data_IF_384516812213
#
_entry.id   IF_384516812213
#
_cell.length_a   1.000
_cell.length_b   1.000
_cell.length_c   1.000
_cell.angle_alpha   90.00
_cell.angle_beta   90.00
_cell.angle_gamma   90.00
#
_symmetry.space_group_name_H-M   'P 1'
#
loop_
_entity.id
_entity.type
_entity.pdbx_description
1 polymer ?
#
# COMPACT_ATOMS: atom_id res chain seq x y z
N UNK A 1 -18.45 5.90 -55.04
CA UNK A 1 -17.34 5.84 -53.81
C UNK A 1 -16.03 4.70 -54.31
N UNK A 2 -14.75 5.20 -54.53
CA UNK A 2 -13.91 4.36 -55.46
C UNK A 2 -13.21 3.90 -53.94
N UNK A 3 -12.54 2.53 -54.86
CA UNK A 3 -12.60 1.42 -54.05
C UNK A 3 -11.05 1.54 -53.44
N UNK A 4 -10.20 2.50 -53.24
CA UNK A 4 -9.35 3.04 -52.26
C UNK A 4 -10.29 3.54 -51.05
N UNK A 5 -11.01 4.22 -51.50
CA UNK A 5 -12.16 4.95 -49.94
C UNK A 5 -12.78 4.04 -49.14
N UNK A 6 -13.26 2.35 -49.42
CA UNK A 6 -13.52 1.37 -49.06
C UNK A 6 -12.43 1.08 -48.08
N UNK A 7 -11.34 0.77 -48.84
CA UNK A 7 -10.62 0.06 -48.00
C UNK A 7 -9.38 0.86 -47.11
N UNK A 8 -9.81 2.62 -46.70
CA UNK A 8 -9.54 3.28 -45.79
C UNK A 8 -10.13 2.97 -44.78
N UNK A 9 -11.72 3.02 -44.92
CA UNK A 9 -12.63 3.27 -44.03
C UNK A 9 -12.57 1.53 -43.48
N UNK A 10 -12.44 0.33 -44.19
CA UNK A 10 -12.29 -0.81 -43.44
C UNK A 10 -11.34 -0.53 -42.32
N UNK A 11 -10.21 -0.37 -42.70
CA UNK A 11 -8.57 -0.11 -42.05
C UNK A 11 -9.13 0.68 -40.83
N UNK A 12 -9.70 1.52 -40.72
CA UNK A 12 -10.23 2.62 -39.25
C UNK A 12 -10.88 2.02 -38.56
N UNK A 13 -12.05 1.48 -39.43
CA UNK A 13 -12.95 0.52 -38.76
C UNK A 13 -12.10 -0.86 -37.69
N UNK A 14 -11.04 -1.34 -38.58
CA UNK A 14 -10.27 -2.16 -37.92
C UNK A 14 -9.62 -2.11 -36.96
N UNK A 15 -9.18 -0.96 -36.90
CA UNK A 15 -7.89 -0.45 -36.03
C UNK A 15 -8.73 0.59 -34.49
N UNK A 16 -10.15 0.71 -34.93
CA UNK A 16 -11.00 0.95 -34.10
C UNK A 16 -11.55 0.11 -32.91
N UNK A 17 -11.72 -1.16 -33.70
CA UNK A 17 -12.44 -2.24 -32.88
C UNK A 17 -10.93 -3.07 -32.29
N UNK A 18 -9.90 -2.55 -32.38
CA UNK A 18 -8.67 -3.28 -31.73
C UNK A 18 -8.18 -2.37 -30.89
N UNK A 19 -8.83 -1.23 -30.64
CA UNK A 19 -8.60 -0.06 -29.28
C UNK A 19 -9.42 -0.25 -27.99
N UNK A 20 -10.52 -1.15 -28.24
CA UNK A 20 -11.31 -1.62 -27.23
C UNK A 20 -11.29 -2.82 -26.13
N UNK A 21 -9.88 -2.54 -26.36
CA UNK A 21 -10.54 -4.21 -24.78
C UNK A 21 -8.94 -3.62 -23.82
N UNK A 22 -8.49 -2.59 -24.14
CA UNK A 22 -7.52 -1.80 -22.68
C UNK A 22 -8.64 -2.24 -21.44
N UNK A 23 -8.58 -3.02 -20.70
CA UNK A 23 -9.04 -3.05 -19.48
C UNK A 23 -8.82 -1.93 -18.43
N UNK A 24 -9.68 -1.13 -18.66
CA UNK A 24 -9.47 -0.52 -17.14
C UNK A 24 -8.78 -0.32 -15.64
N UNK A 25 -7.57 0.11 -15.45
CA UNK A 25 -7.33 -0.22 -14.24
C UNK A 25 -7.87 0.08 -13.26
N UNK A 26 -9.16 0.28 -13.13
CA UNK A 26 -10.33 0.67 -11.77
C UNK A 26 -11.12 -0.09 -12.24
N UNK A 27 -11.63 -0.84 -13.43
CA UNK A 27 -12.58 -1.76 -13.90
C UNK A 27 -13.40 -2.32 -12.95
N UNK A 28 -12.80 -3.01 -11.68
CA UNK A 28 -13.49 -3.53 -10.15
C UNK A 28 -13.27 -2.47 -9.39
N UNK A 29 -12.95 -1.56 -9.37
CA UNK A 29 -13.16 -0.48 -8.27
C UNK A 29 -14.61 -0.07 -8.24
N UNK A 30 -15.15 -0.16 -6.86
CA UNK A 30 -16.40 0.65 -7.01
C UNK A 30 -16.34 1.71 -7.30
N UNK A 31 -17.58 2.40 -8.10
CA UNK A 31 -18.09 3.85 -8.88
C UNK A 31 -17.29 4.80 -8.12
N UNK A 32 -17.88 4.59 -6.57
CA UNK A 32 -17.29 5.85 -5.76
C UNK A 32 -15.93 5.99 -5.56
N UNK A 33 -15.20 4.98 -5.75
CA UNK A 33 -13.69 4.92 -5.33
C UNK A 33 -12.67 5.10 -6.79
N UNK A 34 -13.53 5.01 -7.86
CA UNK A 34 -12.74 4.99 -9.31
C UNK A 34 -12.83 6.32 -9.66
N UNK A 35 -14.52 7.14 -9.64
CA UNK A 35 -14.42 8.30 -9.65
C UNK A 35 -14.63 9.13 -9.02
N UNK A 36 -13.94 10.36 -9.24
CA UNK A 36 -14.35 11.63 -7.63
C UNK A 36 -15.82 11.84 -7.80
N UNK A 37 -16.33 11.04 -6.98
CA UNK A 37 -17.92 11.65 -6.47
C UNK A 37 -17.66 12.62 -5.09
N UNK A 38 -15.85 12.84 -4.24
CA UNK A 38 -15.43 13.42 -3.53
C UNK A 38 -14.02 13.59 -3.92
N UNK A 39 -13.10 14.70 -3.79
CA UNK A 39 -11.99 14.41 -3.42
C UNK A 39 -11.28 13.85 -2.23
N UNK A 40 -9.57 13.68 -2.49
CA UNK A 40 -9.35 12.21 -1.71
C UNK A 40 -8.78 13.43 -0.85
N UNK A 41 -9.12 12.40 0.45
CA UNK A 41 -9.17 12.71 1.45
C UNK A 41 -8.58 12.09 2.75
N UNK A 42 -8.08 12.71 3.83
CA UNK A 42 -6.86 12.06 4.95
C UNK A 42 -7.87 11.34 5.71
N UNK A 43 -9.10 12.72 6.74
CA UNK A 43 -10.37 11.76 7.46
C UNK A 43 -10.45 10.18 6.48
N UNK A 44 -11.02 10.50 5.44
CA UNK A 44 -11.24 9.29 5.03
C UNK A 44 -10.33 8.00 5.28
N UNK A 45 -9.55 8.02 4.79
CA UNK A 45 -7.89 7.30 5.10
C UNK A 45 -7.58 6.68 6.07
N UNK A 46 -7.91 7.56 6.86
CA UNK A 46 -7.39 7.23 8.51
C UNK A 46 -8.56 6.35 9.07
N UNK A 47 -9.74 6.93 8.63
CA UNK A 47 -11.11 6.32 9.05
C UNK A 47 -11.74 4.92 8.75
N UNK A 48 -11.17 5.28 7.04
CA UNK A 48 -10.99 4.02 7.04
C UNK A 48 -10.41 2.31 7.42
N UNK A 49 -9.02 2.88 7.53
CA UNK A 49 -7.78 1.94 8.11
C UNK A 49 -8.22 2.02 9.36
N UNK A 50 -8.76 2.65 10.60
CA UNK A 50 -9.44 2.50 11.91
C UNK A 50 -10.28 1.54 11.70
N UNK A 51 -11.44 1.85 10.69
CA UNK A 51 -12.55 0.95 10.46
C UNK A 51 -12.49 -0.68 10.42
N UNK A 52 -11.26 -0.88 9.41
CA UNK A 52 -10.57 -2.12 9.62
C UNK A 52 -10.15 -2.50 10.15
N UNK A 53 -9.15 -1.81 11.15
CA UNK A 53 -8.65 -2.45 12.13
C UNK A 53 -10.07 -3.04 13.35
N UNK A 54 -11.02 -2.26 13.63
CA UNK A 54 -12.05 -2.37 14.37
C UNK A 54 -12.57 -4.04 13.90
N UNK A 55 -12.66 -4.15 12.23
CA UNK A 55 -13.34 -5.01 11.99
C UNK A 55 -12.42 -6.25 12.72
N UNK A 56 -11.21 -6.08 12.75
CA UNK A 56 -10.25 -7.67 12.79
C UNK A 56 -10.08 -7.61 14.57
N UNK A 57 -10.95 -7.04 15.13
CA UNK A 57 -11.28 -7.14 16.65
C UNK A 57 -10.08 -6.05 17.23
N UNK A 58 -9.73 -4.77 16.37
CA UNK A 58 -9.08 -3.64 17.22
C UNK A 58 -7.50 -4.35 17.92
N UNK A 59 -6.78 -5.15 16.96
CA UNK A 59 -5.57 -5.90 18.38
C UNK A 59 -4.33 -4.76 18.01
N UNK A 60 -3.64 -4.86 19.42
CA UNK A 60 -2.16 -3.29 19.50
C UNK A 60 -1.14 -4.24 19.51
N UNK A 61 -0.43 -4.32 18.46
CA UNK A 61 1.09 -5.19 18.18
C UNK A 61 1.84 -4.47 18.41
N UNK A 62 2.77 -4.44 19.40
CA UNK A 62 4.35 -3.75 19.49
C UNK A 62 5.24 -4.54 20.03
N UNK A 63 5.34 -5.74 19.35
CA UNK A 63 6.06 -6.92 19.09
C UNK A 63 6.99 -6.13 17.98
N UNK A 64 8.16 -6.69 18.15
CA UNK A 64 8.95 -7.02 16.56
C UNK A 64 8.35 -7.72 15.48
N UNK A 65 8.69 -7.77 14.71
CA UNK A 65 7.58 -8.19 13.59
C UNK A 65 8.06 -10.35 13.57
N UNK A 66 9.46 -10.25 13.86
CA UNK A 66 10.17 -11.30 14.05
C UNK A 66 9.94 -12.19 15.37
N UNK A 67 9.72 -11.73 16.65
CA UNK A 67 9.30 -12.09 17.85
C UNK A 67 7.48 -12.06 17.23
N UNK A 68 7.23 -13.53 17.22
CA UNK A 68 5.86 -14.11 17.12
C UNK A 68 5.44 -13.69 18.51
N UNK A 69 4.58 -12.79 18.87
CA UNK A 69 4.15 -12.54 20.15
C UNK A 69 2.96 -14.07 20.37
N UNK A 70 3.43 -15.04 21.37
CA UNK A 70 2.81 -16.03 21.78
C UNK A 70 1.27 -15.39 22.27
N UNK A 71 0.86 -15.11 21.36
CA UNK A 71 -0.40 -14.77 21.19
C UNK A 71 -1.09 -16.47 21.75
N UNK A 72 -2.04 -17.04 22.33
CA UNK A 72 -3.24 -18.44 22.25
C UNK A 72 -3.50 -18.12 21.40
N UNK A 73 -3.02 -19.16 20.33
CA UNK A 73 -3.60 -19.06 18.97
C UNK A 73 -5.34 -18.76 18.42
N UNK A 74 -4.75 -17.84 17.96
CA UNK A 74 -5.69 -17.33 16.86
C UNK A 74 -5.73 -18.38 15.73
N UNK A 75 -6.99 -18.89 15.47
CA UNK A 75 -7.61 -19.54 14.07
C UNK A 75 -6.71 -17.94 13.16
N UNK A 76 -5.76 -18.48 12.24
CA UNK A 76 -5.75 -17.26 10.81
C UNK A 76 -6.83 -16.83 10.37
N UNK A 77 -7.26 -15.35 10.93
CA UNK A 77 -8.77 -14.72 10.88
C UNK A 77 -7.92 -14.59 9.39
N UNK A 78 -7.57 -14.19 8.90
CA UNK A 78 -7.57 -13.79 7.43
C UNK A 78 -7.62 -15.68 6.24
N UNK A 79 -7.71 -16.35 7.36
CA UNK A 79 -7.86 -17.79 6.76
C UNK A 79 -9.81 -18.28 6.80
N UNK A 80 -9.95 -17.52 8.07
CA UNK A 80 -11.58 -18.22 8.66
C UNK A 80 -12.58 -16.97 7.79
N UNK A 81 -13.48 -17.85 8.22
CA UNK A 81 -15.18 -17.23 7.16
C UNK A 81 -14.82 -15.65 7.84
N UNK A 82 -15.67 -14.81 6.77
CA UNK A 82 -15.46 -13.37 6.62
C UNK A 82 -13.83 -13.16 6.35
N UNK A 83 -12.73 -13.43 7.18
CA UNK A 83 -11.94 -12.83 7.33
C UNK A 83 -10.72 -13.51 5.48
N UNK A 84 -11.02 -14.90 5.38
CA UNK A 84 -10.23 -14.41 4.04
C UNK A 84 -11.22 -14.35 2.68
N UNK A 85 -11.99 -13.61 3.05
CA UNK A 85 -13.10 -13.03 1.85
C UNK A 85 -12.50 -11.24 2.33
N UNK A 86 -12.40 -10.81 3.67
CA UNK A 86 -12.03 -9.57 3.66
C UNK A 86 -10.46 -9.11 2.78
N UNK A 87 -9.68 -9.91 3.05
CA UNK A 87 -8.20 -9.66 2.40
C UNK A 87 -8.47 -9.91 1.12
N UNK A 88 -9.50 -10.99 0.24
CA UNK A 88 -9.90 -10.67 -0.76
C UNK A 88 -10.28 -9.43 -1.85
N UNK A 89 -11.56 -8.79 -0.51
CA UNK A 89 -11.60 -7.13 -0.80
C UNK A 89 -10.46 -6.57 -1.39
N UNK A 90 -9.36 -6.67 -0.43
CA UNK A 90 -8.31 -6.01 -0.26
C UNK A 90 -7.27 -6.07 -1.80
N UNK A 91 -7.39 -7.18 -2.06
CA UNK A 91 -6.76 -7.35 -3.26
C UNK A 91 -7.17 -7.00 -4.44
N UNK A 92 -8.81 -7.28 -4.68
CA UNK A 92 -9.51 -7.16 -5.74
C UNK A 92 -9.59 -5.47 -5.63
N UNK A 93 -10.14 -4.53 -4.57
CA UNK A 93 -10.47 -3.32 -4.67
C UNK A 93 -9.16 -2.20 -4.93
N UNK A 94 -7.51 -3.08 -3.97
CA UNK A 94 -6.69 -2.32 -3.84
C UNK A 94 -5.74 -2.36 -5.26
N UNK A 95 -5.97 -3.77 -6.05
CA UNK A 95 -5.16 -3.63 -7.70
C UNK A 95 -5.74 -2.99 -8.06
N UNK A 96 -4.61 -2.49 -9.49
CA UNK A 96 -5.45 -3.09 -10.83
C UNK A 96 -5.86 -4.03 -11.48
N UNK A 97 -7.22 -3.65 -11.96
CA UNK A 97 -7.88 -4.71 -12.93
C UNK A 97 -6.69 -5.39 -13.63
N UNK A 98 -6.51 -6.82 -14.00
CA UNK A 98 -5.72 -7.52 -14.90
C UNK A 98 -4.89 -8.10 -14.16
N UNK A 99 -4.22 -7.52 -12.72
CA UNK A 99 -2.66 -8.55 -12.28
C UNK A 99 -3.67 -9.63 -11.59
N UNK A 100 -2.67 -10.74 -11.32
CA UNK A 100 -2.80 -12.28 -11.21
C UNK A 100 -3.20 -11.88 -9.57
N UNK A 101 -2.50 -10.96 -8.62
CA UNK A 101 -2.75 -10.73 -7.29
C UNK A 101 -4.40 -10.56 -7.39
N UNK A 102 -4.98 -9.47 -7.85
CA UNK A 102 -6.49 -9.40 -7.81
C UNK A 102 -7.70 -10.42 -7.37
N UNK A 103 -6.84 -11.60 -7.71
CA UNK A 103 -8.00 -12.69 -7.49
C UNK A 103 -7.12 -13.70 -6.56
N UNK A 104 -6.12 -12.97 -5.60
CA UNK A 104 -5.85 -13.74 -4.49
C UNK A 104 -6.72 -13.45 -3.05
N UNK A 105 -6.47 -14.00 -2.23
CA UNK A 105 -7.81 -14.14 -0.89
C UNK A 105 -7.14 -14.14 0.33
N UNK A 106 -7.04 -14.32 1.32
CA UNK A 106 -6.24 -14.80 2.77
C UNK A 106 -5.65 -16.28 2.63
N UNK A 107 -6.68 -16.91 1.68
CA UNK A 107 -6.31 -18.53 1.63
C UNK A 107 -5.95 -19.49 0.37
N UNK A 108 -6.94 -18.72 -0.76
CA UNK A 108 -6.78 -19.09 -2.15
C UNK A 108 -5.71 -18.05 -3.30
N UNK A 109 -5.27 -18.73 -3.84
CA UNK A 109 -4.33 -18.53 -4.93
C UNK A 109 -5.42 -17.64 -6.50
N UNK A 110 -4.78 -17.40 -7.02
CA UNK A 110 -5.40 -16.81 -8.25
C UNK A 110 -5.98 -17.78 -9.08
N UNK A 111 -6.11 -18.94 -9.12
CA UNK A 111 -6.58 -20.29 -9.78
C UNK A 111 -7.98 -20.56 -8.56
N UNK A 112 -7.69 -20.32 -7.39
CA UNK A 112 -8.66 -20.39 -6.22
C UNK A 112 -8.84 -21.43 -5.83
N UNK A 113 -7.63 -21.73 -5.97
CA UNK A 113 -6.57 -23.25 -5.21
C UNK A 113 -6.13 -22.73 -3.57
N UNK A 114 -6.58 -23.58 -2.17
CA UNK A 114 -6.07 -23.10 -1.33
C UNK A 114 -4.87 -23.19 -1.17
N UNK A 115 -3.56 -22.08 -0.73
CA UNK A 115 -2.28 -22.39 -0.60
C UNK A 115 -2.47 -23.19 0.86
N UNK A 116 -1.40 -23.88 1.03
CA UNK A 116 -0.45 -23.89 2.25
C UNK A 116 -0.01 -23.04 3.70
N UNK A 117 -0.78 -22.81 4.89
CA UNK A 117 0.20 -21.60 5.64
C UNK A 117 1.71 -21.36 5.87
N UNK A 118 2.01 -22.87 5.41
CA UNK A 118 3.73 -22.61 5.26
C UNK A 118 4.08 -21.57 4.26
N UNK A 119 3.20 -21.24 3.14
CA UNK A 119 3.54 -20.21 2.12
C UNK A 119 3.15 -18.81 2.38
N UNK A 120 2.17 -18.83 3.35
CA UNK A 120 0.86 -17.61 3.70
C UNK A 120 2.03 -15.82 3.41
N UNK A 121 3.66 -15.86 4.24
CA UNK A 121 4.43 -15.10 3.27
C UNK A 121 4.67 -14.80 1.66
N UNK A 122 4.28 -15.79 0.98
CA UNK A 122 3.87 -15.47 -0.53
C UNK A 122 2.70 -14.65 -0.57
N UNK A 123 2.04 -14.64 -0.55
CA UNK A 123 0.58 -14.13 -0.41
C UNK A 123 0.71 -12.79 0.73
N UNK A 124 1.71 -12.20 0.81
CA UNK A 124 1.60 -10.98 1.68
C UNK A 124 0.32 -9.58 1.64
N UNK A 125 -0.43 -9.68 2.45
CA UNK A 125 -1.20 -8.31 1.51
C UNK A 125 -1.27 -7.02 2.29
N UNK A 126 -0.03 -7.09 3.24
CA UNK A 126 -0.22 -5.21 3.85
C UNK A 126 -0.31 -4.59 2.53
N UNK A 127 0.16 -4.53 1.40
CA UNK A 127 0.70 -3.95 0.13
C UNK A 127 -0.99 -3.47 -0.33
N UNK A 128 -1.50 -4.82 -0.32
CA UNK A 128 -2.90 -4.20 -0.98
C UNK A 128 -4.26 -3.80 -0.03
N UNK A 129 -3.86 -4.36 1.46
CA UNK A 129 -4.53 -3.07 2.11
C UNK A 129 -4.61 -1.41 2.55
N UNK A 130 -2.78 -1.46 1.94
CA UNK A 130 -2.36 0.29 1.70
C UNK A 130 -3.48 0.97 0.41
N UNK A 131 -3.24 -0.27 -0.54
CA UNK A 131 -3.90 0.46 -1.61
C UNK A 131 -5.49 0.72 -1.59
N UNK A 132 -6.03 -0.82 -0.87
CA UNK A 132 -7.48 -0.58 -0.78
C UNK A 132 -7.92 0.62 -0.14
N UNK A 133 -7.13 1.06 1.09
CA UNK A 133 -7.40 2.06 1.74
C UNK A 133 -7.31 3.83 1.01
N UNK A 134 -6.40 3.59 0.37
CA UNK A 134 -5.77 4.83 -0.67
C UNK A 134 -7.08 5.15 -1.70
N UNK A 135 -7.47 3.72 -2.11
CA UNK A 135 -8.36 3.69 -3.38
C UNK A 135 -9.61 4.56 -2.39
N UNK A 136 -10.08 3.78 -1.29
CA UNK A 136 -11.55 3.60 -0.57
C UNK A 136 -11.48 5.66 -0.19
N UNK A 137 -10.59 6.35 -0.02
CA UNK A 137 -9.97 7.34 0.01
C UNK A 137 -10.63 8.47 -1.00
N UNK A 138 -10.59 7.73 -2.24
CA UNK A 138 -10.42 8.82 -3.40
C UNK A 138 -9.09 8.93 -4.05
N UNK A 139 -7.73 8.72 -4.03
CA UNK A 139 -6.36 8.60 -4.39
C UNK A 139 -6.43 8.61 -6.12
N UNK A 140 -7.84 7.88 -6.44
CA UNK A 140 -7.97 7.57 -8.02
C UNK A 140 -6.05 7.24 -8.57
N UNK A 141 -6.37 7.68 -9.85
CA UNK A 141 -5.29 7.40 -10.32
C UNK A 141 -3.46 7.48 -10.42
N UNK A 142 -3.17 8.35 -9.81
CA UNK A 142 -2.04 9.07 -9.38
C UNK A 142 -1.36 8.02 -8.23
N UNK A 143 -2.05 7.43 -7.12
CA UNK A 143 -1.60 6.80 -6.85
C UNK A 143 -1.20 5.29 -7.08
N UNK A 144 -0.19 4.79 -6.93
CA UNK A 144 1.16 3.97 -7.29
C UNK A 144 0.41 2.53 -6.58
N UNK A 145 -0.95 2.29 -7.25
CA UNK A 145 -1.21 0.90 -6.56
C UNK A 145 -0.26 0.05 -7.24
N UNK A 146 0.05 -1.13 -6.42
CA UNK A 146 0.93 -2.61 -6.98
C UNK A 146 1.10 -3.34 -5.48
N UNK A 147 1.44 -4.37 -5.93
CA UNK A 147 1.19 -5.26 -4.69
C UNK A 147 2.43 -5.64 -3.60
N UNK A 148 3.38 -4.96 -3.84
CA UNK A 148 4.40 -4.81 -3.27
C UNK A 148 5.00 -2.96 -2.76
N UNK A 149 5.47 -3.66 -1.65
CA UNK A 149 5.98 -1.96 -0.75
C UNK A 149 6.88 -1.42 -1.52
N UNK A 150 7.87 -1.96 -2.31
CA UNK A 150 8.59 -1.51 -3.06
C UNK A 150 8.36 -0.62 -4.30
N UNK A 151 7.39 -0.90 -4.57
CA UNK A 151 6.54 -0.35 -5.46
C UNK A 151 6.09 1.29 -5.48
N UNK A 152 5.79 1.30 -4.31
CA UNK A 152 5.19 2.72 -3.79
C UNK A 152 6.27 3.57 -3.35
N UNK A 153 7.30 2.35 -2.25
CA UNK A 153 8.21 3.66 -2.09
C UNK A 153 9.61 4.46 -2.85
N UNK A 154 9.42 3.27 -4.21
CA UNK A 154 10.16 3.73 -4.96
C UNK A 154 9.87 4.97 -6.44
N UNK A 155 8.60 4.94 -6.29
CA UNK A 155 7.30 6.02 -6.83
C UNK A 155 7.55 7.23 -6.19
N UNK A 156 7.17 6.70 -4.83
CA UNK A 156 7.72 8.42 -4.03
C UNK A 156 8.42 9.15 -3.79
N UNK A 157 9.35 8.26 -3.91
CA UNK A 157 11.18 9.16 -3.78
C UNK A 157 11.40 9.54 -5.51
N UNK A 158 10.91 8.83 -6.51
CA UNK A 158 11.28 9.17 -7.40
C UNK A 158 10.24 10.74 -8.13
N UNK A 159 9.30 10.95 -7.46
CA UNK A 159 8.09 12.02 -7.64
C UNK A 159 8.26 12.97 -6.48
N UNK A 160 9.79 12.76 -5.37
CA UNK A 160 9.98 14.10 -4.89
C UNK A 160 11.41 14.34 -5.02
N UNK A 161 12.04 13.73 -6.16
CA UNK A 161 13.38 14.26 -6.59
C UNK A 161 12.99 14.78 -8.08
N UNK A 162 12.46 15.36 -8.47
CA UNK A 162 11.75 15.88 -9.85
C UNK A 162 13.54 16.58 -10.81
N UNK A 163 13.54 15.86 -11.85
CA UNK A 163 14.51 16.20 -12.81
C UNK A 163 15.54 15.53 -12.78
N UNK A 164 14.79 13.89 -12.37
CA UNK A 164 16.13 12.38 -13.42
C UNK A 164 15.53 11.90 -14.45
N UNK A 165 16.19 11.77 -15.46
CA UNK A 165 15.53 10.63 -16.19
C UNK A 165 14.98 9.98 -16.51
N UNK A 166 13.56 9.85 -15.39
CA UNK A 166 12.79 9.11 -14.93
C UNK A 166 11.81 10.02 -14.06
N UNK A 167 11.57 10.90 -13.96
CA UNK A 167 10.74 12.38 -13.34
C UNK A 167 9.26 11.21 -13.95
N UNK A 168 8.47 10.69 -12.92
CA UNK A 168 7.35 10.20 -12.67
C UNK A 168 6.17 10.72 -13.30
N UNK A 169 5.14 10.10 -13.61
CA UNK A 169 3.46 10.56 -13.81
C UNK A 169 3.51 10.99 -12.34
N UNK A 170 2.30 11.90 -12.38
CA UNK A 170 1.92 12.70 -10.59
C UNK A 170 1.64 11.70 -9.75
N UNK A 171 2.10 11.74 -8.67
CA UNK A 171 2.35 10.45 -7.74
C UNK A 171 1.67 11.42 -6.57
N UNK A 172 0.54 10.97 -5.81
CA UNK A 172 0.22 11.02 -4.39
C UNK A 172 0.97 11.17 -3.08
N UNK A 173 2.37 10.57 -3.93
CA UNK A 173 3.34 10.26 -2.13
C UNK A 173 4.40 10.88 -2.60
N UNK A 174 4.74 11.50 -1.76
CA UNK A 174 6.55 11.98 -1.65
C UNK A 174 7.08 11.03 -0.39
N UNK A 175 8.43 10.40 -1.17
CA UNK A 175 9.35 9.99 0.00
C UNK A 175 9.99 11.33 0.67
N UNK A 176 9.77 11.19 2.29
CA UNK A 176 10.90 11.96 2.93
C UNK A 176 11.73 11.41 3.56
N UNK A 177 12.97 11.88 4.31
CA UNK A 177 13.73 11.38 5.11
C UNK A 177 13.90 11.41 6.33
N UNK A 178 13.36 9.94 7.16
CA UNK A 178 12.55 9.96 8.49
C UNK A 178 14.15 11.00 9.43
N UNK A 179 14.92 10.84 9.40
CA UNK A 179 15.57 11.72 10.52
C UNK A 179 15.24 12.88 10.05
N UNK A 180 14.41 14.13 9.09
CA UNK A 180 15.15 15.41 9.04
C UNK A 180 13.03 15.72 8.94
N UNK A 181 12.58 14.53 8.46
CA UNK A 181 10.97 14.80 8.65
C UNK A 181 10.24 14.52 9.48
N UNK A 182 8.94 15.09 10.37
CA UNK A 182 8.22 14.51 11.02
C UNK A 182 7.25 13.98 10.92
N UNK A 183 6.69 12.38 10.83
CA UNK A 183 5.72 11.80 10.09
C UNK A 183 4.33 12.74 11.16
N UNK A 184 2.95 12.76 9.86
CA UNK A 184 1.95 13.56 10.53
C UNK A 184 0.68 11.97 9.77
N UNK A 185 -0.04 11.78 10.95
CA UNK A 185 -1.48 11.50 10.50
C UNK A 185 -2.32 11.48 9.26
N UNK A 186 -2.47 10.35 8.54
CA UNK A 186 -2.56 9.96 7.41
C UNK A 186 -0.98 9.87 6.34
N UNK A 187 0.13 9.84 6.76
CA UNK A 187 1.36 9.18 6.46
C UNK A 187 1.76 7.95 6.31
N UNK A 188 2.31 7.55 5.59
CA UNK A 188 2.89 6.06 5.23
C UNK A 188 4.29 6.25 6.15
N UNK A 189 4.61 5.58 7.03
CA UNK A 189 5.51 5.21 7.70
C UNK A 189 6.52 3.69 7.11
N UNK A 190 7.39 3.37 6.62
CA UNK A 190 7.95 2.06 6.06
C UNK A 190 9.49 1.46 6.50
N UNK A 191 9.07 0.21 6.90
CA UNK A 191 10.30 -0.75 7.18
C UNK A 191 11.05 -1.78 5.96
N UNK A 192 12.31 -1.97 6.00
CA UNK A 192 12.59 -2.82 5.77
C UNK A 192 12.31 -4.21 5.97
N UNK A 193 12.18 -5.58 5.50
CA UNK A 193 12.39 -7.26 5.76
C UNK A 193 13.25 -7.56 4.92
N UNK A 194 13.36 -8.97 5.85
CA UNK A 194 14.35 -10.40 5.35
C UNK A 194 15.39 -9.49 5.28
N UNK A 195 15.56 -9.95 3.44
CA UNK A 195 17.11 -9.60 3.04
C UNK A 195 17.47 -8.10 2.90
N UNK A 196 16.09 -7.36 2.79
CA UNK A 196 16.47 -6.05 3.03
C UNK A 196 16.07 -4.96 4.30
N UNK A 197 16.12 -5.82 5.69
CA UNK A 197 15.78 -5.49 6.91
C UNK A 197 17.18 -4.28 7.28
N UNK A 198 17.66 -4.32 6.19
CA UNK A 198 19.18 -2.55 6.86
C UNK A 198 19.35 -1.81 5.40
N UNK A 199 17.76 -1.66 4.85
CA UNK A 199 17.53 -0.98 3.83
C UNK A 199 17.44 0.98 4.53
N UNK A 200 18.13 1.70 3.86
CA UNK A 200 18.13 2.89 4.16
C UNK A 200 17.75 3.90 3.41
N UNK A 201 17.42 5.74 3.85
CA UNK A 201 16.67 6.30 2.69
C UNK A 201 17.45 6.64 1.95
N UNK A 202 18.93 6.48 1.64
CA UNK A 202 19.92 7.20 0.81
C UNK A 202 20.10 6.11 -0.42
N UNK A 203 19.46 4.39 0.00
CA UNK A 203 19.50 3.19 -1.14
C UNK A 203 18.48 3.45 -1.91
N UNK A 204 17.70 4.27 -1.84
CA UNK A 204 16.58 4.88 -2.60
C UNK A 204 17.08 5.66 -3.85
N UNK A 205 16.36 5.01 -5.30
CA UNK A 205 15.48 4.66 -5.04
C UNK A 205 16.03 2.90 -6.22
N UNK A 206 15.32 1.83 -5.60
CA UNK A 206 16.05 0.59 -6.35
C UNK A 206 15.89 0.41 -7.75
N UNK A 207 16.92 -0.57 -7.70
CA UNK A 207 16.63 -1.32 -9.08
C UNK A 207 15.61 -2.07 -9.36
N UNK A 208 14.74 -2.40 -8.15
CA UNK A 208 14.09 -3.77 -8.48
C UNK A 208 13.32 -3.87 -7.10
N UNK A 209 12.49 -5.02 -6.43
CA UNK A 209 11.86 -5.20 -5.53
C UNK A 209 12.83 -5.59 -4.66
N UNK A 210 12.55 -5.57 -3.32
CA UNK A 210 12.74 -5.50 -2.16
C UNK A 210 11.54 -5.75 -1.00
N UNK A 211 12.20 -6.58 0.18
CA UNK A 211 11.06 -6.83 1.25
C UNK A 211 10.69 -5.40 1.51
N UNK A 212 9.58 -5.14 1.68
CA UNK A 212 9.46 -3.76 3.21
C UNK A 212 8.32 -4.37 3.67
N UNK A 213 7.43 -3.07 4.50
CA UNK A 213 6.36 -3.03 4.99
C UNK A 213 6.26 -1.96 5.63
N UNK A 214 4.85 -1.17 5.06
CA UNK A 214 4.36 0.40 5.11
C UNK A 214 2.84 0.08 6.01
N UNK A 215 2.61 0.92 6.94
CA UNK A 215 1.27 1.56 8.02
C UNK A 215 1.01 2.74 7.90
N UNK A 216 0.04 3.18 7.91
CA UNK A 216 -0.82 4.36 7.93
C UNK A 216 -0.67 5.17 9.18
N UNK A 217 -0.26 6.12 9.53
CA UNK A 217 -0.10 7.07 10.27
C UNK A 217 -1.49 7.21 10.78
N UNK A 218 -2.53 6.89 11.82
CA UNK A 218 -3.72 7.15 12.43
C UNK A 218 -3.72 8.83 13.54
N UNK A 219 -2.48 8.52 14.43
CA UNK A 219 -2.60 9.15 15.44
C UNK A 219 -0.93 9.64 15.56
N UNK A 220 -0.64 10.68 16.31
CA UNK A 220 0.77 10.89 16.60
C UNK A 220 0.54 12.00 18.05
N UNK A 221 1.17 11.73 19.09
CA UNK A 221 1.43 12.79 20.11
C UNK A 221 2.83 12.98 19.94
N UNK A 222 3.58 13.65 20.72
CA UNK A 222 4.86 14.38 21.10
C UNK A 222 6.08 13.66 21.35
N UNK A 223 5.59 12.02 21.43
CA UNK A 223 6.38 11.23 21.57
C UNK A 223 6.36 9.67 20.97
N UNK A 224 5.62 9.71 20.24
CA UNK A 224 4.96 8.18 19.76
C UNK A 224 3.65 8.56 18.19
N UNK A 225 3.77 7.73 17.68
CA UNK A 225 2.83 7.49 16.48
C UNK A 225 2.03 6.21 17.11
N UNK A 226 0.74 6.41 16.54
CA UNK A 226 0.03 5.05 16.44
C UNK A 226 -0.35 4.97 14.90
N UNK A 227 0.13 3.74 14.25
CA UNK A 227 0.08 3.18 12.81
C UNK A 227 -0.93 2.33 12.74
N UNK A 228 -1.77 2.23 11.70
CA UNK A 228 -2.62 1.17 11.55
C UNK A 228 -1.76 0.39 10.30
N UNK A 229 -1.41 -0.92 10.11
CA UNK A 229 -0.80 -1.88 9.12
C UNK A 229 -1.66 -3.39 9.08
N UNK A 230 -2.16 -3.40 7.80
CA UNK A 230 -2.71 -4.95 7.39
C UNK A 230 -1.32 -5.88 7.23
N UNK A 231 -2.08 -6.96 7.76
CA UNK A 231 -0.81 -8.14 7.14
C UNK A 231 0.46 -8.45 8.35
N UNK A 232 -0.30 -7.63 9.67
CA UNK A 232 0.72 -7.78 10.59
C UNK A 232 0.61 -8.99 11.28
N UNK A 233 1.35 -9.76 11.69
CA UNK A 233 1.23 -11.06 12.17
C UNK A 233 -1.11 -11.50 12.09
N UNK A 234 -0.79 -11.80 10.59
CA UNK A 234 -1.99 -12.03 9.98
C UNK A 234 -3.43 -11.33 10.01
N UNK A 235 -3.20 -10.29 10.85
CA UNK A 235 -4.58 -9.22 10.61
C UNK A 235 -4.36 -7.72 10.48
N UNK A 236 -4.88 -6.82 10.73
CA UNK A 236 -4.85 -5.59 10.45
C UNK A 236 -4.70 -5.38 12.06
N UNK A 237 -3.49 -4.32 12.12
CA UNK A 237 -3.11 -4.53 13.63
C UNK A 237 -2.52 -2.57 13.82
N UNK A 238 -2.88 -2.16 14.91
CA UNK A 238 -2.16 -0.88 15.65
C UNK A 238 -0.87 -1.51 16.38
N UNK A 239 -0.11 -0.35 15.82
CA UNK A 239 1.84 -0.36 16.46
C UNK A 239 2.00 1.19 17.15
N UNK A 240 2.39 0.79 18.37
CA UNK A 240 2.66 2.30 18.80
C UNK A 240 4.47 2.05 18.17
N UNK A 241 5.11 3.55 17.84
CA UNK A 241 6.35 3.72 17.22
C UNK A 241 6.90 4.75 18.25
N UNK A 242 7.92 4.96 18.30
CA UNK A 242 8.17 5.97 19.31
C UNK A 242 9.41 6.56 18.38
N UNK A 243 8.88 8.09 19.07
CA UNK A 243 9.83 9.71 18.44
C UNK A 243 10.72 9.69 18.83
N UNK A 244 11.55 10.51 18.23
CA UNK A 244 12.66 11.65 18.80
C UNK A 244 11.80 12.57 19.34
N UNK A 245 12.38 13.17 20.60
CA UNK A 245 12.20 14.60 21.28
C UNK A 245 11.77 15.63 19.62
N UNK A 246 12.57 15.31 18.72
CA UNK A 246 11.97 16.15 17.21
C UNK A 246 10.50 15.83 16.47
N UNK A 247 10.13 14.56 16.80
CA UNK A 247 8.78 14.08 16.78
C UNK A 247 9.03 13.09 14.99
N UNK A 248 10.61 12.80 15.14
CA UNK A 248 11.26 12.19 13.86
C UNK A 248 11.63 10.65 14.22
N UNK A 249 11.64 9.60 13.01
CA UNK A 249 11.73 8.07 13.30
C UNK A 249 13.17 7.76 13.80
N UNK A 250 14.08 8.33 13.35
CA UNK A 250 15.55 8.66 13.53
C UNK A 250 15.56 10.01 14.13
N UNK A 251 17.28 9.57 14.59
CA UNK A 251 18.09 10.90 15.16
C UNK A 251 18.82 11.80 13.85
N UNK A 252 18.98 12.95 14.05
CA UNK A 252 19.71 13.02 12.60
C UNK A 252 21.34 13.15 12.65
N UNK A 253 21.81 11.61 13.10
CA UNK A 253 23.21 10.94 12.66
C UNK A 253 22.41 9.54 12.26
N UNK A 254 21.29 9.02 12.26
CA UNK A 254 20.86 8.26 11.42
C UNK A 254 20.48 7.18 12.90
N UNK A 255 20.40 7.49 14.06
CA UNK A 255 20.67 6.21 15.21
C UNK A 255 19.10 5.81 15.20
N UNK A 256 18.38 4.91 15.18
CA UNK A 256 17.19 4.41 15.48
C UNK A 256 16.70 4.32 16.87
N UNK A 257 15.28 5.02 16.74
CA UNK A 257 14.56 5.12 17.94
C UNK A 257 13.56 4.02 18.33
N UNK A 258 13.33 3.50 17.52
CA UNK A 258 12.42 2.23 17.48
C UNK A 258 12.81 0.90 17.63
N UNK A 259 13.76 0.42 18.49
CA UNK A 259 14.65 -0.76 18.56
C UNK A 259 14.04 -2.20 17.41
N UNK A 260 12.45 -1.98 17.22
CA UNK A 260 12.24 -3.10 16.39
C UNK A 260 12.18 -3.04 14.81
N UNK A 261 12.15 -2.21 14.99
CA UNK A 261 12.33 -1.99 12.96
C UNK A 261 13.19 -0.44 12.61
N UNK A 262 13.85 -0.67 11.10
CA UNK A 262 14.85 0.34 10.64
C UNK A 262 13.61 1.48 10.06
N UNK A 263 12.98 2.10 10.54
CA UNK A 263 11.97 3.05 9.68
C UNK A 263 12.61 3.69 8.69
N UNK A 264 12.93 3.55 7.88
CA UNK A 264 13.82 3.82 6.98
C UNK A 264 13.41 4.92 5.95
N UNK A 265 11.85 5.30 5.63
CA UNK A 265 11.47 6.43 5.09
C UNK A 265 10.03 6.36 5.31
N UNK A 266 9.41 7.78 5.00
CA UNK A 266 8.44 8.02 5.63
C UNK A 266 7.75 8.64 4.03
N UNK A 267 6.72 7.96 3.51
CA UNK A 267 5.86 8.33 2.56
C UNK A 267 4.61 9.63 2.64
N UNK A 268 5.03 10.70 2.81
CA UNK A 268 4.08 11.54 2.91
C UNK A 268 3.29 11.74 1.86
N UNK A 269 1.94 11.35 1.98
CA UNK A 269 0.65 11.21 1.12
C UNK A 269 -0.14 12.90 1.20
N UNK A 270 -0.20 13.11 -0.15
CA UNK A 270 -0.64 14.49 -0.89
C UNK A 270 -2.31 14.22 -1.26
N UNK A 271 -3.42 14.48 0.24
CA UNK A 271 -4.41 14.33 0.36
C UNK A 271 -4.98 15.98 -0.77
N UNK A 272 -6.17 16.03 -1.17
CA UNK A 272 -7.03 17.14 -1.74
C UNK A 272 -7.86 17.61 -0.48
N UNK A 273 -8.14 17.52 0.30
CA UNK A 273 -8.66 17.25 1.50
C UNK A 273 -8.77 16.73 3.20
N UNK A 274 -9.31 16.87 3.87
CA UNK A 274 -8.32 16.85 5.59
C UNK A 274 -8.70 15.26 6.10
#
# INVERSE_FOLDING_TARGET
>A
MNTAARRALGLVALLAALAGCAMRPDAHAPPFASKPYAAFSRSAAIGIAEGEWRYWGSPVIDGPADEEPVLPPPALQERDDAGWQEVGLYWWIGMNAGHQEDRWTGKHDAAGRVFPRAVNGRYAWSAAFISYVMRMAGAGRNFPYAPDHARYIDAAWRAAHDGTPHAAKPSELRAKNPATYAPAPGDLICAGRGSAARITYADLPTNGYFPAHCAIVTAATPSELSIIGGNVDDTVALTHVPLTARGTLLHRDGTIVDPRYDWFVVLRVLYRRD
#
